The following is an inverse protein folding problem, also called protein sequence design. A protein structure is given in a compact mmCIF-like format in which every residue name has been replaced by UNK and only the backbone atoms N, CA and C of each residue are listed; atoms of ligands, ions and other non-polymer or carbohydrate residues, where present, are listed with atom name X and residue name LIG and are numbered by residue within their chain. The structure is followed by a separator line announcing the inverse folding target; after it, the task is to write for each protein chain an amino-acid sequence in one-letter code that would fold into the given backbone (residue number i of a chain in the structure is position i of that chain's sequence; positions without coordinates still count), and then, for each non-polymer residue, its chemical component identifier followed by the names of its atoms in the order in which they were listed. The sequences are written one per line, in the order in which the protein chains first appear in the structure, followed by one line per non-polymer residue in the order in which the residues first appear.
data_IF_732813794547
#
_entry.id   IF_732813794547
#
_cell.length_a   1.000
_cell.length_b   1.000
_cell.length_c   1.000
_cell.angle_alpha   90.00
_cell.angle_beta   90.00
_cell.angle_gamma   90.00
#
_symmetry.space_group_name_H-M   'P 1'
#
loop_
_entity.id
_entity.type
_entity.pdbx_description
1 polymer ?
#
# COMPACT_ATOMS: atom_id res chain seq x y z
N UNK A 1 2.39 6.43 -2.13
CA UNK A 1 1.51 5.52 -2.17
C UNK A 1 2.08 4.83 -3.44
N UNK A 2 2.04 3.27 -3.04
CA UNK A 2 2.60 2.59 -4.27
C UNK A 2 1.16 2.03 -5.02
N UNK A 3 1.85 1.97 -5.93
CA UNK A 3 0.35 1.08 -6.46
C UNK A 3 0.37 0.21 -6.68
N UNK A 4 -1.10 -0.81 -6.99
CA UNK A 4 -1.26 -2.28 -6.93
C UNK A 4 -0.25 -3.02 -7.32
N UNK A 5 0.13 -2.96 -8.44
CA UNK A 5 0.86 -3.76 -9.05
C UNK A 5 2.54 -3.60 -8.63
N UNK A 6 2.91 -2.56 -8.29
CA UNK A 6 4.33 -2.59 -7.40
C UNK A 6 4.14 -2.75 -6.28
N UNK A 7 3.27 -2.45 -5.54
CA UNK A 7 3.09 -3.02 -3.66
C UNK A 7 3.08 -4.82 -4.27
N UNK A 8 2.38 -5.43 -4.80
CA UNK A 8 2.44 -6.95 -5.12
C UNK A 8 3.77 -7.33 -5.55
N UNK A 9 4.43 -6.66 -6.73
CA UNK A 9 5.99 -7.34 -6.27
C UNK A 9 6.62 -7.27 -5.14
N UNK A 10 6.52 -6.14 -4.57
CA UNK A 10 7.37 -5.76 -3.34
C UNK A 10 6.65 -6.72 -2.04
N UNK A 11 5.43 -6.97 -2.04
CA UNK A 11 4.95 -7.77 -0.65
C UNK A 11 5.70 -9.87 -1.49
N UNK A 12 5.29 -9.70 -2.41
CA UNK A 12 6.30 -11.35 -3.04
C UNK A 12 7.43 -11.34 -2.74
N UNK A 13 8.52 -9.88 -3.14
CA UNK A 13 10.03 -10.16 -2.79
C UNK A 13 10.25 -10.66 -1.60
N UNK A 14 9.28 -9.72 -0.79
CA UNK A 14 9.18 -9.80 1.29
C UNK A 14 8.97 -11.07 1.56
N UNK A 15 7.79 -11.91 1.01
CA UNK A 15 7.61 -13.20 1.66
C UNK A 15 9.09 -14.56 0.95
N UNK A 16 10.11 -13.48 -0.24
CA UNK A 16 10.87 -14.22 -0.18
C UNK A 16 12.70 -13.92 -0.28
N UNK A 17 12.62 -12.64 1.01
CA UNK A 17 13.60 -12.24 1.34
C UNK A 17 14.81 -12.67 1.10
N UNK A 18 15.11 -13.74 1.21
CA UNK A 18 16.52 -14.85 1.18
C UNK A 18 16.71 -15.00 -0.28
N UNK A 19 16.19 -14.68 -1.50
CA UNK A 19 16.15 -15.71 -2.66
C UNK A 19 15.84 -14.40 -3.36
N UNK A 20 16.76 -14.34 -4.75
CA UNK A 20 16.52 -13.13 -6.10
C UNK A 20 15.71 -13.80 -7.14
N UNK A 21 14.83 -13.27 -7.77
CA UNK A 21 13.90 -13.79 -8.99
C UNK A 21 14.49 -12.56 -10.02
N UNK A 22 14.49 -13.73 -11.08
CA UNK A 22 13.92 -12.93 -12.54
C UNK A 22 12.73 -12.74 -12.66
N UNK A 23 13.01 -11.34 -13.52
CA UNK A 23 11.09 -11.46 -13.91
C UNK A 23 10.53 -12.88 -14.49
N UNK A 24 11.16 -13.65 -15.68
CA UNK A 24 10.66 -14.62 -15.83
C UNK A 24 10.33 -16.18 -14.53
N UNK A 25 11.36 -16.06 -13.80
CA UNK A 25 10.60 -16.93 -12.33
C UNK A 25 9.18 -16.45 -11.55
N UNK A 26 9.26 -14.84 -11.62
CA UNK A 26 8.35 -14.33 -10.95
C UNK A 26 7.04 -14.76 -11.80
N UNK A 27 6.82 -14.22 -13.28
CA UNK A 27 6.02 -15.07 -14.00
C UNK A 27 5.68 -16.40 -13.85
N UNK A 28 6.35 -17.03 -13.33
CA UNK A 28 6.37 -19.05 -13.16
C UNK A 28 4.82 -19.03 -11.83
N UNK A 29 5.54 -17.84 -11.13
CA UNK A 29 4.61 -17.65 -9.43
C UNK A 29 3.73 -17.06 -9.61
N UNK A 30 2.74 -16.67 -11.00
CA UNK A 30 2.00 -16.03 -11.34
C UNK A 30 1.87 -14.61 -11.07
N UNK A 31 3.24 -13.83 -10.92
CA UNK A 31 3.31 -12.67 -10.94
C UNK A 31 3.40 -11.89 -12.59
N UNK A 32 2.93 -11.17 -12.76
CA UNK A 32 2.82 -10.05 -14.23
C UNK A 32 3.57 -9.10 -13.68
N UNK A 33 4.58 -8.67 -13.68
CA UNK A 33 6.05 -7.93 -14.16
C UNK A 33 6.86 -7.92 -14.87
N UNK A 34 7.05 -6.03 -15.48
CA UNK A 34 8.05 -5.77 -16.33
C UNK A 34 9.26 -5.58 -15.93
N UNK A 35 9.61 -5.47 -17.07
CA UNK A 35 11.36 -4.46 -16.58
C UNK A 35 11.04 -3.12 -16.25
N UNK A 36 10.43 -2.42 -16.66
CA UNK A 36 9.88 -0.93 -16.35
C UNK A 36 9.58 -0.69 -14.47
N UNK A 37 8.83 -1.84 -14.45
CA UNK A 37 8.29 -1.51 -13.24
C UNK A 37 9.66 -2.40 -11.89
N UNK A 38 10.58 -2.78 -12.67
CA UNK A 38 11.86 -3.44 -11.72
C UNK A 38 12.89 -2.30 -11.80
N UNK A 39 13.22 -1.31 -12.59
CA UNK A 39 13.87 -0.75 -13.24
C UNK A 39 13.76 0.43 -12.23
N UNK A 40 11.77 0.94 -12.19
CA UNK A 40 11.53 1.76 -10.72
C UNK A 40 11.70 1.72 -9.77
N UNK A 41 11.94 0.39 -8.87
CA UNK A 41 12.12 -0.16 -7.74
C UNK A 41 13.63 -0.39 -7.55
N UNK A 42 14.45 -0.33 -8.47
CA UNK A 42 15.35 -0.41 -8.59
C UNK A 42 16.12 1.21 -8.41
N UNK A 43 15.65 2.02 -8.82
CA UNK A 43 15.96 3.72 -8.86
C UNK A 43 15.58 3.94 -7.79
N UNK A 44 14.29 3.29 -7.02
CA UNK A 44 13.88 3.85 -6.06
C UNK A 44 14.73 3.19 -4.42
N UNK A 45 15.54 2.54 -5.04
CA UNK A 45 16.45 1.72 -3.63
C UNK A 45 15.87 0.86 -3.09
N UNK A 46 14.55 0.27 -3.47
CA UNK A 46 13.75 -0.86 -2.74
C UNK A 46 14.08 -2.31 -3.07
N UNK A 47 15.02 -2.61 -4.19
CA UNK A 47 15.15 -3.88 -4.49
C UNK A 47 16.88 -3.86 -4.76
N UNK A 48 17.29 -4.56 -4.27
CA UNK A 48 18.82 -5.27 -5.02
C UNK A 48 18.24 -5.53 -6.43
N UNK A 49 19.24 -5.75 -7.24
CA UNK A 49 19.14 -5.78 -8.82
C UNK A 49 20.76 -6.58 -9.27
N UNK A 50 20.81 -7.94 -9.41
CA UNK A 50 21.80 -8.89 -9.72
C UNK A 50 21.82 -8.86 -11.35
N UNK A 51 23.22 -8.37 -11.69
CA UNK A 51 23.11 -9.21 -12.84
C UNK A 51 23.95 -11.00 -12.71
N UNK A 52 22.73 -10.99 -13.27
CA UNK A 52 23.10 -12.95 -13.65
C UNK A 52 23.93 -13.30 -14.95
N UNK A 53 25.64 -13.33 -14.05
CA UNK A 53 27.07 -13.36 -14.32
C UNK A 53 26.72 -14.68 -15.89
N UNK A 54 26.05 -15.72 -14.86
CA UNK A 54 25.81 -17.36 -15.65
C UNK A 54 25.13 -17.46 -16.48
N UNK A 55 23.94 -16.20 -17.05
CA UNK A 55 23.07 -16.13 -17.61
C UNK A 55 24.05 -16.31 -19.61
N UNK A 56 23.03 -17.38 -20.19
CA UNK A 56 23.76 -17.68 -21.53
C UNK A 56 23.45 -16.66 -22.09
N UNK A 57 24.17 -15.62 -22.70
CA UNK A 57 23.47 -14.25 -23.42
C UNK A 57 23.45 -14.35 -24.39
N UNK A 58 22.35 -14.60 -25.86
CA UNK A 58 22.29 -13.89 -26.86
C UNK A 58 22.66 -12.91 -27.41
N UNK A 59 23.64 -12.93 -28.23
CA UNK A 59 24.23 -11.10 -28.67
C UNK A 59 23.11 -10.26 -29.11
N UNK A 60 21.66 -10.57 -28.79
CA UNK A 60 20.46 -9.71 -28.89
C UNK A 60 19.56 -9.81 -28.22
N UNK A 61 20.01 -10.43 -26.94
CA UNK A 61 19.08 -10.75 -25.91
C UNK A 61 19.03 -9.34 -25.00
N UNK A 62 18.33 -9.04 -24.02
CA UNK A 62 18.33 -8.14 -22.67
C UNK A 62 19.02 -8.87 -21.92
N UNK A 63 20.00 -8.20 -20.74
CA UNK A 63 20.37 -9.06 -19.56
C UNK A 63 19.17 -9.29 -18.86
N UNK A 64 19.85 -10.86 -18.57
CA UNK A 64 18.79 -10.95 -17.05
C UNK A 64 19.16 -10.66 -15.75
N UNK A 65 18.07 -10.39 -15.29
CA UNK A 65 18.56 -9.86 -14.03
C UNK A 65 17.68 -10.55 -12.97
N UNK A 66 18.56 -10.75 -11.67
CA UNK A 66 17.04 -11.25 -10.68
C UNK A 66 17.30 -10.21 -9.40
N UNK A 67 16.36 -9.76 -9.03
CA UNK A 67 16.03 -9.29 -8.04
C UNK A 67 15.47 -9.63 -6.77
N UNK A 68 16.03 -8.73 -5.82
CA UNK A 68 15.76 -9.22 -4.15
C UNK A 68 15.17 -8.33 -3.94
N UNK A 69 14.26 -8.28 -2.08
CA UNK A 69 14.40 -7.01 -1.93
C UNK A 69 14.89 -6.48 -0.95
N UNK A 70 15.24 -5.33 -0.49
CA UNK A 70 16.15 -4.95 0.63
C UNK A 70 15.85 -3.77 1.29
N UNK A 71 16.30 -3.57 2.41
CA UNK A 71 15.69 -2.40 3.17
C UNK A 71 14.60 -1.22 2.98
N UNK A 72 15.05 -0.72 2.00
CA UNK A 72 14.28 0.34 1.50
C UNK A 72 12.83 0.01 0.83
N UNK A 73 12.48 -1.43 0.60
CA UNK A 73 11.33 -1.99 0.10
C UNK A 73 10.88 -2.37 1.14
N UNK A 74 11.54 -3.09 2.14
CA UNK A 74 10.48 -3.47 3.35
C UNK A 74 9.69 -2.01 3.94
N UNK A 75 10.51 -1.36 4.59
CA UNK A 75 10.38 0.24 4.78
C UNK A 75 9.25 0.75 3.79
N UNK A 76 9.26 0.89 2.73
CA UNK A 76 8.07 1.15 1.88
C UNK A 76 6.56 0.71 2.42
N UNK A 77 6.37 -1.02 2.48
CA UNK A 77 5.59 -1.48 2.66
C UNK A 77 5.36 -1.25 3.94
N UNK A 78 6.30 -0.96 5.09
CA UNK A 78 5.83 -0.38 6.26
C UNK A 78 5.29 0.56 6.63
N UNK A 79 5.00 1.69 5.28
CA UNK A 79 4.75 3.13 5.59
C UNK A 79 3.47 2.48 4.59
N UNK A 80 3.51 2.02 3.59
CA UNK A 80 2.50 1.44 3.29
C UNK A 80 1.03 1.04 3.70
N UNK A 81 1.32 0.06 5.05
CA UNK A 81 0.46 -0.41 5.92
C UNK A 81 0.13 0.79 6.89
N UNK A 82 1.18 1.35 7.08
CA UNK A 82 0.43 2.74 8.25
C UNK A 82 -0.01 3.39 8.01
N UNK A 83 0.09 4.07 6.44
CA UNK A 83 -0.95 4.64 6.25
C UNK A 83 -1.86 4.33 5.85
N UNK A 84 -2.42 2.87 5.31
CA UNK A 84 -3.45 2.25 5.43
C UNK A 84 -4.54 2.29 6.57
N UNK A 85 -3.82 2.11 7.62
CA UNK A 85 -4.15 2.06 8.99
C UNK A 85 -4.98 3.60 9.55
N UNK A 86 -4.19 4.48 9.32
CA UNK A 86 -4.39 5.70 9.85
C UNK A 86 -5.40 6.59 9.38
N UNK A 87 -5.30 6.36 7.38
CA UNK A 87 -6.62 6.12 6.57
C UNK A 87 -8.05 5.69 7.23
N UNK A 88 -7.82 4.38 7.67
CA UNK A 88 -9.35 3.77 8.58
C UNK A 88 -9.48 3.94 9.62
N UNK A 89 -8.49 4.99 10.68
CA UNK A 89 -8.49 5.72 11.55
C UNK A 89 -8.97 7.11 11.28
N UNK A 90 -8.74 7.76 10.57
CA UNK A 90 -9.38 8.73 10.20
C UNK A 90 -10.93 8.94 9.85
N UNK A 91 -11.11 7.70 8.93
CA UNK A 91 -12.70 7.61 8.40
C UNK A 91 -13.11 7.47 9.40
N UNK A 92 -12.96 6.41 10.18
CA UNK A 92 -13.82 6.28 11.71
C UNK A 92 -14.31 7.35 12.66
N UNK A 93 -12.82 8.26 13.17
CA UNK A 93 -13.04 9.00 13.90
C UNK A 93 -14.26 10.54 13.04
N UNK A 94 -14.38 10.41 11.70
CA UNK A 94 -15.08 11.57 10.79
C UNK A 94 -16.41 10.62 11.13
N UNK A 95 -16.53 9.70 10.86
CA UNK A 95 -17.73 9.07 11.25
C UNK A 95 -18.65 9.74 12.53
N UNK A 96 -18.21 9.10 13.64
CA UNK A 96 -18.43 9.45 15.16
C UNK A 96 -18.52 10.79 15.04
N UNK A 97 -18.04 11.38 14.64
CA UNK A 97 -17.95 13.36 15.07
C UNK A 97 -19.29 13.73 14.15
N UNK A 98 -19.31 13.07 12.85
CA UNK A 98 -20.74 13.03 12.21
C UNK A 98 -21.80 12.77 13.62
N UNK A 99 -21.88 11.32 13.37
CA UNK A 99 -23.34 11.14 14.29
C UNK A 99 -23.05 11.37 16.13
N UNK A 100 -21.84 12.21 16.41
CA UNK A 100 -22.29 12.99 17.27
C UNK A 100 -22.99 14.45 17.43
N UNK A 101 -22.27 15.02 16.41
CA UNK A 101 -22.86 16.32 15.46
C UNK A 101 -25.08 15.93 15.35
N UNK A 102 -25.01 15.10 15.08
CA UNK A 102 -26.44 14.12 14.93
C UNK A 102 -27.02 14.21 16.29
N UNK A 103 -26.96 13.89 16.79
CA UNK A 103 -27.29 13.63 18.43
C UNK A 103 -27.50 14.87 18.90
N UNK A 104 -26.55 16.05 19.34
CA UNK A 104 -26.39 17.12 19.70
C UNK A 104 -27.57 17.65 19.39
N UNK A 105 -27.44 17.71 18.03
CA UNK A 105 -28.42 18.63 17.17
C UNK A 105 -30.27 18.08 17.63
N UNK A 106 -30.53 16.72 17.88
CA UNK A 106 -31.53 16.43 18.06
C UNK A 106 -31.81 16.62 19.59
N UNK A 107 -30.98 16.65 20.30
CA UNK A 107 -31.37 17.16 21.76
C UNK A 107 -31.27 18.55 22.47
N UNK A 108 -30.95 19.29 21.13
CA UNK A 108 -31.11 20.42 21.44
C UNK A 108 -32.36 21.03 21.33
N UNK A 109 -32.68 20.38 19.97
CA UNK A 109 -34.17 20.55 18.83
C UNK A 109 -35.34 20.32 20.19
N UNK A 110 -35.14 18.79 21.10
CA UNK A 110 -36.02 18.28 22.17
C UNK A 110 -36.12 19.43 23.41
N UNK A 111 -34.93 19.66 23.90
CA UNK A 111 -35.00 20.55 25.13
C UNK A 111 -35.57 22.24 24.73
N UNK A 112 -35.41 22.75 23.38
CA UNK A 112 -36.04 23.58 22.73
C UNK A 112 -37.41 23.78 22.52
N UNK A 113 -38.17 22.43 22.15
CA UNK A 113 -39.64 21.68 22.30
C UNK A 113 -39.99 21.97 23.66
N UNK A 114 -39.34 21.00 24.56
CA UNK A 114 -39.38 21.25 26.33
C UNK A 114 -39.62 22.92 26.70
N UNK A 115 -39.09 23.68 26.11
CA UNK A 115 -38.89 25.20 26.90
C UNK A 115 -40.35 25.65 26.39
N UNK A 116 -40.72 25.58 25.38
CA UNK A 116 -42.21 26.49 24.29
C UNK A 116 -43.14 25.96 24.98
N UNK A 117 -43.29 24.19 25.53
CA UNK A 117 -44.88 23.46 25.64
C UNK A 117 -44.47 24.11 27.10
N UNK A 118 -43.32 24.36 28.14
CA UNK A 118 -43.43 24.72 29.83
C UNK A 118 -43.84 25.86 29.67
N UNK A 119 -43.96 27.24 28.62
CA UNK A 119 -44.43 28.51 28.85
C UNK A 119 -46.12 28.90 28.20
N UNK A 120 -46.37 27.79 27.57
CA UNK A 120 -47.54 27.56 26.52
C UNK A 120 -49.15 27.08 27.72
N UNK A 121 -48.43 26.58 29.18
CA UNK A 121 -49.00 26.10 29.92
C UNK A 121 -49.63 27.24 31.02
#
# INVERSE_FOLDING_TARGET
MLDVKTLKVLEFLNEHQDEAFSIYQMGKCGMTVNFETMQWLTDKNMVFRYEDEDAFRYEYEEPEYTYQINAGGRQALAEQQHFVEVEKRAVNAETRADESLRISKFSLAVAVIAIIAAWLK
#
